data_IF_067858318696
#
_entry.id   IF_067858318696
#
_cell.length_a   1.000
_cell.length_b   1.000
_cell.length_c   1.000
_cell.angle_alpha   90.00
_cell.angle_beta   90.00
_cell.angle_gamma   90.00
#
_symmetry.space_group_name_H-M   'P 1'
#
loop_
_entity.id
_entity.type
_entity.pdbx_description
1 polymer ?
#
# COMPACT_ATOMS: atom_id res chain seq x y z
N UNK A 1 -14.95 16.01 11.01
CA UNK A 1 -13.63 15.86 10.96
C UNK A 1 -12.94 14.93 10.08
N UNK A 2 -12.43 15.61 9.00
CA UNK A 2 -11.44 14.89 8.18
C UNK A 2 -11.18 13.23 8.70
N UNK A 3 -11.50 12.12 8.14
CA UNK A 3 -10.97 11.00 8.86
C UNK A 3 -9.40 10.45 8.19
N UNK A 4 -8.75 10.63 9.23
CA UNK A 4 -7.28 10.23 8.73
C UNK A 4 -6.83 8.78 7.95
N UNK A 5 -6.17 9.51 6.62
CA UNK A 5 -5.79 8.78 5.58
C UNK A 5 -4.50 7.90 5.64
N UNK A 6 -4.74 6.60 6.99
CA UNK A 6 -3.88 5.94 6.82
C UNK A 6 -2.97 4.97 5.58
N UNK A 7 -3.81 5.01 4.70
CA UNK A 7 -3.27 4.72 3.49
C UNK A 7 -2.35 5.64 2.52
N UNK A 8 -2.38 7.06 2.69
CA UNK A 8 -1.97 7.82 1.87
C UNK A 8 -0.45 7.93 1.09
N UNK A 9 0.41 7.54 2.52
CA UNK A 9 1.58 7.24 2.24
C UNK A 9 1.93 5.91 1.07
N UNK A 10 0.90 5.26 1.34
CA UNK A 10 1.16 3.58 0.59
C UNK A 10 0.60 3.76 -0.59
N UNK A 11 -0.22 4.34 -1.08
CA UNK A 11 -1.06 5.22 -2.45
C UNK A 11 -0.17 6.22 -3.05
N UNK A 12 0.19 7.46 -2.25
CA UNK A 12 1.51 8.23 -3.09
C UNK A 12 2.66 7.58 -3.38
N UNK A 13 3.52 6.68 -2.71
CA UNK A 13 4.36 5.68 -2.72
C UNK A 13 4.01 5.09 -4.08
N UNK A 14 2.95 3.90 -3.87
CA UNK A 14 2.72 3.11 -5.31
C UNK A 14 2.24 4.24 -6.89
N UNK A 15 2.08 4.95 -6.96
CA UNK A 15 1.47 5.63 -7.87
C UNK A 15 3.01 6.93 -8.62
N UNK A 16 3.79 6.61 -7.55
CA UNK A 16 5.11 7.48 -7.59
C UNK A 16 6.20 6.26 -8.68
N UNK A 17 5.63 4.93 -8.86
CA UNK A 17 6.34 3.96 -9.04
C UNK A 17 7.30 3.51 -8.02
N UNK A 18 7.17 4.08 -6.81
CA UNK A 18 8.12 3.23 -5.99
C UNK A 18 7.83 2.08 -4.58
N UNK A 19 7.77 1.00 -5.45
CA UNK A 19 7.37 0.06 -5.22
C UNK A 19 7.82 -0.44 -3.79
N UNK A 20 9.16 -0.59 -3.45
CA UNK A 20 9.19 -0.54 -2.29
C UNK A 20 9.30 -0.09 -1.63
N UNK A 21 8.95 1.21 -1.54
CA UNK A 21 8.53 2.65 -0.25
C UNK A 21 7.28 2.07 -0.13
N UNK A 22 6.88 1.58 -0.86
CA UNK A 22 5.05 1.18 -0.72
C UNK A 22 4.98 -0.02 0.13
N UNK A 23 5.91 -0.92 -0.40
CA UNK A 23 6.15 -2.13 0.70
C UNK A 23 6.30 -1.66 2.24
N UNK A 24 7.66 -0.67 1.84
CA UNK A 24 7.75 -0.25 3.23
C UNK A 24 6.98 -0.04 3.94
N UNK A 25 6.32 1.21 3.78
CA UNK A 25 5.19 1.74 4.16
C UNK A 25 3.95 0.93 4.86
N UNK A 26 3.93 -0.62 4.25
CA UNK A 26 2.92 -0.86 4.72
C UNK A 26 2.35 -1.84 6.03
N UNK A 27 3.11 -1.74 6.70
CA UNK A 27 3.27 -2.14 8.06
C UNK A 27 2.26 -1.65 8.73
N UNK A 28 0.79 -0.98 8.77
CA UNK A 28 -0.46 -0.42 9.59
C UNK A 28 -1.29 -1.76 10.05
N UNK A 29 -1.59 -1.69 11.37
CA UNK A 29 -2.41 -1.90 12.10
C UNK A 29 -3.47 -1.11 12.27
N UNK A 30 -4.52 -1.63 12.53
CA UNK A 30 -6.31 -1.03 13.10
C UNK A 30 -6.75 -0.90 11.83
N UNK A 31 -6.60 -1.00 10.76
CA UNK A 31 -7.41 -0.56 9.34
C UNK A 31 -8.79 -1.59 9.50
N UNK A 32 -9.63 -0.48 9.08
CA UNK A 32 -10.45 -1.13 8.86
C UNK A 32 -10.07 -2.47 7.54
N UNK A 33 -11.46 -3.20 7.46
CA UNK A 33 -11.15 -4.43 6.44
C UNK A 33 -11.34 -3.84 4.77
N UNK A 34 -12.03 -2.32 4.48
CA UNK A 34 -11.84 -2.03 3.34
C UNK A 34 -10.19 -1.97 2.91
N UNK A 35 -9.80 -0.90 3.99
CA UNK A 35 -8.43 -0.32 4.00
C UNK A 35 -7.28 -1.18 4.19
N UNK A 36 -7.79 -2.71 4.64
CA UNK A 36 -6.74 -3.78 4.65
C UNK A 36 -6.61 -4.15 3.28
N UNK A 37 -7.53 -4.39 2.19
CA UNK A 37 -7.94 -4.93 1.08
C UNK A 37 -6.97 -3.82 -0.20
N UNK A 38 -7.83 -2.83 0.22
CA UNK A 38 -6.55 -1.80 -0.58
C UNK A 38 -5.25 -1.42 -0.92
N UNK A 39 -4.57 -1.84 1.06
CA UNK A 39 -3.34 -1.94 1.11
C UNK A 39 -2.78 -3.06 0.59
N UNK A 40 -3.40 -4.46 0.67
CA UNK A 40 -3.19 -5.64 -0.10
C UNK A 40 -3.21 -5.69 -1.37
N UNK A 41 -4.34 -5.03 -2.44
CA UNK A 41 -3.75 -5.15 -3.35
C UNK A 41 -3.01 -4.23 -3.85
N UNK A 42 -2.46 -3.13 -2.89
CA UNK A 42 -1.32 -2.14 -3.40
C UNK A 42 0.03 -2.84 -3.86
N UNK A 43 0.35 -3.29 -2.43
CA UNK A 43 1.38 -4.48 -2.16
C UNK A 43 1.47 -5.57 -3.15
N UNK A 44 0.36 -6.21 -3.31
CA UNK A 44 0.35 -7.76 -4.54
C UNK A 44 0.69 -6.70 -5.60
N UNK A 45 0.31 -5.79 -6.41
CA UNK A 45 0.77 -5.16 -7.30
C UNK A 45 2.06 -4.61 -7.44
N UNK A 46 2.12 -4.46 -6.44
CA UNK A 46 4.01 -3.61 -6.30
C UNK A 46 5.02 -4.52 -6.27
N UNK A 47 4.79 -6.22 -5.59
CA UNK A 47 5.26 -7.19 -6.29
C UNK A 47 5.40 -7.47 -7.35
N UNK A 48 4.36 -7.40 -8.25
CA UNK A 48 3.90 -7.78 -9.63
C UNK A 48 5.02 -6.97 -10.29
N UNK A 49 4.92 -5.81 -9.94
CA UNK A 49 5.58 -4.47 -10.87
C UNK A 49 6.96 -4.51 -10.87
N UNK A 50 7.80 -5.32 -9.53
CA UNK A 50 8.83 -5.86 -8.99
C UNK A 50 9.64 -6.71 -9.60
N UNK A 51 8.88 -7.67 -10.28
CA UNK A 51 8.94 -8.81 -11.04
C UNK A 51 9.64 -9.64 -9.61
N UNK A 52 8.92 -9.78 -8.38
CA UNK A 52 8.90 -10.25 -7.42
C UNK A 52 8.13 -11.52 -6.97
N UNK A 53 7.14 -11.40 -7.76
CA UNK A 53 6.07 -12.89 -7.77
C UNK A 53 6.55 -14.08 -8.86
N UNK A 54 7.49 -14.99 -7.93
CA UNK A 54 7.28 -16.10 -8.24
C UNK A 54 6.64 -17.30 -8.16
#
# INVERSE_FOLDING_TARGET
MSVPDHLFSVRNNFYLGAYQAAINSSDLRGLSLEDAVERDCIIYRSYIAQGKLK
#
